data_IF_819142799075
#
_entry.id   IF_819142799075
#
_cell.length_a   1.000
_cell.length_b   1.000
_cell.length_c   1.000
_cell.angle_alpha   90.00
_cell.angle_beta   90.00
_cell.angle_gamma   90.00
#
_symmetry.space_group_name_H-M   'P 1'
#
loop_
_entity.id
_entity.type
_entity.pdbx_description
1 polymer ?
#
# COMPACT_ATOMS: atom_id res chain seq x y z
N UNK A 1 -0.67 14.25 4.22
CA UNK A 1 -0.47 14.47 2.27
C UNK A 1 -2.05 13.76 2.43
N UNK A 2 -2.81 14.48 0.86
CA UNK A 2 -3.64 13.69 0.37
C UNK A 2 -3.29 12.63 -0.36
N UNK A 3 -4.02 11.05 -0.16
CA UNK A 3 -3.84 9.86 -0.84
C UNK A 3 -4.54 9.94 -1.68
N UNK A 4 -4.02 9.14 -2.38
CA UNK A 4 -5.05 8.61 -4.20
C UNK A 4 -5.35 7.66 -3.43
N UNK A 5 -6.55 7.71 -4.12
CA UNK A 5 -8.17 6.35 -2.96
C UNK A 5 -8.77 5.65 -3.90
N UNK A 6 -9.21 4.48 -4.07
CA UNK A 6 -10.71 4.39 -4.72
C UNK A 6 -11.77 3.97 -3.70
N UNK A 7 -12.73 4.14 -3.29
CA UNK A 7 -13.82 3.81 -3.09
C UNK A 7 -15.16 3.35 -3.54
N UNK A 8 -15.56 2.32 -2.75
CA UNK A 8 -16.71 1.28 -3.15
C UNK A 8 -17.72 1.35 -2.17
N UNK A 9 -19.30 2.12 -2.48
CA UNK A 9 -19.88 1.90 -2.14
C UNK A 9 -20.76 0.31 -1.22
N UNK A 10 -20.84 -0.14 -0.06
CA UNK A 10 -21.79 -0.91 0.51
C UNK A 10 -22.58 -1.31 -0.50
N UNK A 11 -22.93 -2.95 -1.33
CA UNK A 11 -24.29 -3.47 -1.52
C UNK A 11 -25.14 -3.24 -0.46
N UNK A 12 -25.28 -3.74 0.36
CA UNK A 12 -26.06 -4.14 1.35
C UNK A 12 -25.96 -2.89 2.14
N UNK A 13 -26.98 -2.16 2.63
CA UNK A 13 -27.05 -0.75 3.42
C UNK A 13 -26.97 -1.23 5.20
N UNK A 14 -25.76 -1.32 5.40
CA UNK A 14 -25.94 -1.53 7.01
C UNK A 14 -24.73 -0.25 7.19
N UNK A 15 -25.23 0.10 8.39
CA UNK A 15 -24.39 1.03 9.12
C UNK A 15 -23.03 0.85 9.99
N UNK A 16 -22.10 0.09 8.81
CA UNK A 16 -21.26 -0.58 9.26
C UNK A 16 -19.89 0.46 9.53
N UNK A 17 -18.83 0.61 10.29
CA UNK A 17 -17.72 1.44 9.99
C UNK A 17 -17.00 1.13 8.48
N UNK A 18 -16.69 1.92 7.42
CA UNK A 18 -16.30 1.82 6.59
C UNK A 18 -15.03 1.20 6.46
N UNK A 19 -14.72 0.33 5.87
CA UNK A 19 -13.05 -0.33 5.88
C UNK A 19 -11.84 0.32 4.92
N UNK A 20 -10.84 0.49 5.53
CA UNK A 20 -9.86 1.25 4.80
C UNK A 20 -8.83 0.00 4.69
N UNK A 21 -8.30 0.12 3.42
CA UNK A 21 -7.15 -1.19 3.12
C UNK A 21 -6.13 -0.23 2.62
N UNK A 22 -4.91 -1.20 3.06
CA UNK A 22 -3.99 -0.56 3.35
C UNK A 22 -2.61 -1.07 2.25
N UNK A 23 -1.81 -0.69 1.52
CA UNK A 23 -1.37 -1.99 0.83
C UNK A 23 0.46 -2.02 1.27
N UNK A 24 1.39 -2.87 1.27
CA UNK A 24 2.53 -3.35 1.74
C UNK A 24 3.71 -2.37 0.57
N UNK A 25 4.80 -2.50 0.94
CA UNK A 25 5.81 -1.84 0.08
C UNK A 25 6.08 -2.52 -1.42
N UNK A 26 6.43 -1.31 -1.90
CA UNK A 26 5.90 -1.56 -3.66
C UNK A 26 5.28 -1.70 -4.29
N UNK A 27 3.50 -1.76 -3.59
CA UNK A 27 2.23 -2.19 -3.70
C UNK A 27 1.65 -0.89 -4.08
N UNK A 28 0.22 -0.97 -4.15
CA UNK A 28 -0.09 -0.04 -4.46
C UNK A 28 -2.02 -0.59 -4.38
N UNK A 29 -2.66 0.46 -3.91
CA UNK A 29 -4.48 0.13 -4.02
C UNK A 29 -4.85 -1.64 -4.51
N UNK A 30 -4.40 -1.38 -5.96
CA UNK A 30 -4.74 -2.98 -6.25
C UNK A 30 -4.71 -3.72 -5.58
N UNK A 31 -3.66 -4.57 -4.98
CA UNK A 31 -2.72 -5.17 -4.55
C UNK A 31 -3.94 -6.02 -3.53
N UNK A 32 -5.03 -4.97 -2.67
CA UNK A 32 -5.65 -5.65 -1.97
C UNK A 32 -7.10 -5.95 -2.38
N UNK A 33 -7.18 -5.98 -3.98
CA UNK A 33 -8.84 -5.88 -4.49
C UNK A 33 -9.82 -6.88 -4.61
N UNK A 34 -8.87 -8.18 -4.12
CA UNK A 34 -9.65 -9.80 -3.39
C UNK A 34 -10.43 -9.24 -2.06
N UNK A 35 -9.45 -8.87 -1.47
CA UNK A 35 -10.08 -8.42 -0.31
C UNK A 35 -11.61 -7.15 0.00
N UNK A 36 -11.06 -6.20 -1.23
CA UNK A 36 -12.12 -5.19 -1.42
C UNK A 36 -13.48 -5.68 -1.87
N UNK A 37 -13.67 -6.85 -2.99
CA UNK A 37 -14.83 -7.49 -3.53
C UNK A 37 -14.90 -8.36 -2.71
N UNK A 38 -14.70 -8.83 -1.86
CA UNK A 38 -15.69 -9.83 -0.62
C UNK A 38 -16.18 -9.25 0.38
N UNK A 39 -15.39 -7.67 0.84
CA UNK A 39 -16.20 -6.96 1.77
C UNK A 39 -17.27 -5.94 1.29
N UNK A 40 -17.64 -5.63 0.26
CA UNK A 40 -17.69 -4.37 -0.64
C UNK A 40 -19.72 -4.67 -0.22
N UNK A 41 -20.04 -6.06 -0.51
CA UNK A 41 -21.08 -6.61 0.31
C UNK A 41 -21.50 -5.56 1.19
N UNK A 42 -21.15 -5.43 2.35
CA UNK A 42 -21.67 -5.17 3.65
C UNK A 42 -20.86 -3.98 4.24
N UNK A 43 -19.55 -3.57 3.44
CA UNK A 43 -19.03 -2.43 4.09
C UNK A 43 -18.61 -1.40 2.91
N UNK A 44 -18.51 0.22 2.94
CA UNK A 44 -17.79 0.71 2.42
C UNK A 44 -16.33 0.51 2.70
N UNK A 45 -15.67 0.54 1.62
CA UNK A 45 -14.33 -0.02 1.01
C UNK A 45 -13.32 1.53 0.65
N UNK A 46 -12.31 1.82 0.91
CA UNK A 46 -11.69 2.57 1.15
C UNK A 46 -10.54 1.84 0.56
N UNK A 47 -9.61 2.00 -0.57
CA UNK A 47 -8.21 1.53 -0.92
C UNK A 47 -7.53 2.85 -1.20
N UNK A 48 -6.70 2.70 -0.31
CA UNK A 48 -5.26 3.96 -1.22
C UNK A 48 -4.62 3.38 -0.95
N UNK A 49 -3.56 4.24 -2.19
CA UNK A 49 -1.91 4.25 -2.43
C UNK A 49 -1.32 5.04 -1.30
N UNK A 50 -0.61 4.61 -0.57
CA UNK A 50 0.67 4.92 0.67
C UNK A 50 1.49 6.09 -0.39
N UNK A 51 2.00 7.20 0.25
CA UNK A 51 2.89 8.13 0.11
C UNK A 51 4.22 7.62 -0.48
N UNK A 52 4.86 7.90 -1.25
CA UNK A 52 5.57 7.49 -2.34
C UNK A 52 4.91 6.03 -3.31
N UNK A 53 3.66 5.81 -3.16
CA UNK A 53 3.21 4.98 -4.21
C UNK A 53 2.36 5.12 -4.67
N UNK A 54 1.90 4.31 -6.12
CA UNK A 54 0.83 4.79 -7.15
C UNK A 54 0.42 5.89 -7.62
N UNK A 55 -0.44 6.25 -7.16
CA UNK A 55 -0.46 7.57 -8.16
C UNK A 55 -0.84 8.65 -7.13
N UNK A 56 -0.26 8.16 -5.27
CA UNK A 56 -0.31 9.29 -4.62
C UNK A 56 1.07 9.98 -4.65
N UNK A 57 0.91 11.08 -4.06
CA UNK A 57 2.11 11.88 -4.00
C UNK A 57 2.79 11.71 -3.56
N UNK A 58 4.60 12.30 -3.94
CA UNK A 58 6.21 11.85 -3.34
C UNK A 58 6.42 12.92 -2.56
N UNK A 59 7.12 11.86 -1.68
CA UNK A 59 7.67 12.91 -0.73
C UNK A 59 8.58 12.24 -0.16
N UNK A 60 9.73 13.18 0.13
CA UNK A 60 11.19 12.69 0.87
C UNK A 60 11.11 11.81 2.31
N UNK A 61 10.04 12.48 2.80
CA UNK A 61 9.63 11.89 4.14
C UNK A 61 8.77 10.66 4.27
N UNK A 62 9.38 9.24 4.39
CA UNK A 62 9.11 7.94 4.58
C UNK A 62 9.28 7.09 5.80
N UNK A 63 8.13 7.42 6.41
CA UNK A 63 8.03 6.67 7.88
C UNK A 63 6.73 6.82 8.17
N UNK A 64 6.51 5.54 9.49
CA UNK A 64 5.59 5.37 9.61
C UNK A 64 4.73 6.80 10.36
N UNK A 65 5.03 7.36 11.12
CA UNK A 65 4.21 8.74 11.49
C UNK A 65 3.33 9.33 10.68
N UNK A 66 4.92 9.45 9.40
CA UNK A 66 4.21 10.48 8.44
C UNK A 66 3.05 9.53 7.61
N UNK A 67 3.18 8.23 7.30
CA UNK A 67 1.95 8.10 6.74
C UNK A 67 1.07 7.89 7.54
N UNK A 68 0.58 7.42 9.38
CA UNK A 68 -0.22 7.39 9.98
C UNK A 68 -0.78 8.85 9.83
N UNK A 69 -0.14 9.98 9.77
CA UNK A 69 -1.05 11.28 9.77
C UNK A 69 -1.42 11.19 7.81
N UNK A 70 -0.93 10.70 7.05
CA UNK A 70 -1.77 11.04 5.64
C UNK A 70 -3.28 10.16 5.80
N UNK A 71 -3.33 8.74 6.65
CA UNK A 71 -4.51 8.30 6.87
C UNK A 71 -5.43 8.85 7.61
N UNK A 72 -4.79 9.66 8.55
CA UNK A 72 -6.10 10.98 9.12
C UNK A 72 -6.45 11.72 8.50
N UNK A 73 -5.73 12.28 7.49
CA UNK A 73 -5.74 13.55 6.68
C UNK A 73 -6.81 13.15 5.67
N UNK A 74 -6.73 11.95 5.22
CA UNK A 74 -7.39 11.29 4.08
C UNK A 74 -8.90 11.17 5.18
N UNK A 75 -8.99 10.39 6.17
CA UNK A 75 -10.11 10.22 6.67
C UNK A 75 -11.06 11.66 6.92
N UNK A 76 -10.05 12.59 7.06
CA UNK A 76 -10.97 13.83 7.23
C UNK A 76 -11.23 14.66 5.90
N UNK A 77 -10.32 14.59 4.75
CA UNK A 77 -10.98 14.85 3.45
C UNK A 77 -12.11 14.20 2.78
N UNK A 78 -12.73 12.24 3.66
CA UNK A 78 -13.87 12.12 3.56
C UNK A 78 -14.60 12.69 4.57
N UNK A 79 -14.79 13.14 5.23
CA UNK A 79 -15.35 13.21 6.29
C UNK A 79 -15.58 11.97 7.22
N UNK A 80 -14.70 11.41 7.16
CA UNK A 80 -14.73 9.91 8.24
C UNK A 80 -14.35 10.22 9.68
N UNK A 81 -15.45 9.86 10.83
CA UNK A 81 -14.51 9.99 12.44
C UNK A 81 -13.61 9.18 12.44
N UNK A 82 -14.53 7.43 11.52
CA UNK A 82 -13.91 6.29 12.18
C UNK A 82 -13.80 5.27 11.34
N UNK A 83 -13.00 4.43 11.15
CA UNK A 83 -12.79 3.34 10.64
C UNK A 83 -12.11 2.23 10.59
N UNK A 84 -12.80 0.96 10.02
CA UNK A 84 -11.86 -0.13 10.53
C UNK A 84 -10.78 -0.16 9.05
N UNK A 85 -9.27 -0.56 10.16
CA UNK A 85 -8.05 -0.59 8.67
C UNK A 85 -8.23 -2.18 8.93
N UNK A 86 -7.46 -2.47 7.17
CA UNK A 86 -6.58 -3.55 7.36
C UNK A 86 -5.53 -2.79 6.67
N UNK A 87 -4.36 -3.40 7.12
CA UNK A 87 -2.92 -3.11 6.82
C UNK A 87 -2.23 -4.84 6.40
N UNK A 88 -1.40 -4.82 5.75
CA UNK A 88 -0.38 -5.10 4.67
C UNK A 88 0.92 -5.22 5.16
N UNK A 89 1.33 -5.93 5.72
CA UNK A 89 3.49 -5.23 5.95
C UNK A 89 3.29 -3.66 6.27
N UNK A 90 3.87 -3.60 5.37
CA UNK A 90 4.30 -1.81 5.41
C UNK A 90 2.79 -1.44 6.09
N UNK A 91 1.95 -1.11 5.14
CA UNK A 91 0.79 -0.40 5.27
C UNK A 91 0.09 -1.33 6.74
N UNK A 92 0.56 -2.64 7.26
CA UNK A 92 -0.05 -2.65 8.60
C UNK A 92 1.03 -2.02 9.72
N UNK A 93 2.20 -1.79 9.21
CA UNK A 93 2.81 -0.83 10.61
C UNK A 93 2.25 0.69 10.53
N UNK A 94 1.88 1.08 9.39
CA UNK A 94 1.52 2.32 9.20
C UNK A 94 0.13 2.33 10.36
N UNK A 95 -1.30 1.30 10.25
CA UNK A 95 -2.22 1.33 10.72
C UNK A 95 -1.19 1.37 12.64
N UNK A 96 -0.52 0.43 12.55
CA UNK A 96 0.00 0.22 13.71
C UNK A 96 0.19 1.78 14.56
N UNK A 97 1.11 2.56 14.05
CA UNK A 97 1.39 3.84 14.37
C UNK A 97 0.42 4.54 14.52
N UNK A 98 -1.07 5.23 13.50
CA UNK A 98 -1.56 5.33 13.56
C UNK A 98 -2.32 5.25 15.01
N UNK A 99 -2.53 3.64 15.73
CA UNK A 99 -2.91 4.02 16.99
C UNK A 99 -2.45 4.49 18.20
N UNK A 100 -1.08 4.89 17.89
CA UNK A 100 -0.17 6.32 18.57
C UNK A 100 -0.53 7.26 18.68
N UNK A 101 -1.14 7.80 17.19
CA UNK A 101 -1.38 8.92 16.87
C UNK A 101 -2.94 9.12 17.05
N UNK A 102 -3.64 9.09 16.49
CA UNK A 102 -5.35 9.12 16.74
C UNK A 102 -5.99 7.87 16.94
N UNK A 103 -5.84 7.00 18.58
CA UNK A 103 -6.73 6.02 18.41
C UNK A 103 -8.24 5.91 18.09
N UNK A 104 -8.58 7.11 18.64
CA UNK A 104 -9.96 7.35 18.32
C UNK A 104 -10.54 7.20 17.31
N UNK A 105 -9.73 7.45 15.92
CA UNK A 105 -10.24 7.42 14.42
C UNK A 105 -10.18 5.86 14.09
N UNK A 106 -9.68 4.60 14.89
CA UNK A 106 -9.76 3.30 14.97
C UNK A 106 -10.90 2.60 15.39
N UNK A 107 -11.65 2.25 14.61
CA UNK A 107 -13.04 0.93 15.09
C UNK A 107 -12.07 -0.31 15.10
N UNK A 108 -11.57 -0.59 14.37
CA UNK A 108 -10.66 -2.21 14.19
C UNK A 108 -9.36 -2.19 13.80
N UNK A 109 -8.72 -2.87 14.37
CA UNK A 109 -7.27 -3.03 13.31
C UNK A 109 -7.28 -4.42 13.09
N UNK A 110 -6.53 -4.99 11.31
CA UNK A 110 -6.22 -5.94 11.29
C UNK A 110 -5.02 -5.70 10.71
N UNK A 111 -3.75 -6.54 11.16
CA UNK A 111 -2.88 -6.41 10.63
C UNK A 111 -2.32 -7.86 9.90
N UNK A 112 -1.78 -7.71 8.49
CA UNK A 112 -1.73 -9.24 7.76
C UNK A 112 -0.48 -9.05 7.63
N UNK A 113 0.00 -10.08 8.04
CA UNK A 113 1.90 -10.74 7.74
C UNK A 113 2.47 -9.25 8.23
N UNK A 114 2.26 -9.26 9.42
CA UNK A 114 3.12 -8.34 10.13
C UNK A 114 2.65 -8.48 11.28
N UNK A 115 4.22 -8.11 12.71
CA UNK A 115 3.44 -8.01 13.90
C UNK A 115 4.69 -6.60 14.75
N UNK A 116 3.60 -6.28 15.58
CA UNK A 116 4.07 -5.33 16.23
C UNK A 116 5.38 -5.37 16.63
N UNK A 117 6.59 -5.63 16.05
CA UNK A 117 8.26 -5.81 16.55
C UNK A 117 9.06 -4.91 16.05
N UNK A 118 10.18 -4.57 16.54
CA UNK A 118 11.38 -4.61 15.27
C UNK A 118 11.87 -5.84 14.52
N UNK A 119 11.82 -5.38 13.50
CA UNK A 119 12.57 -5.93 12.38
C UNK A 119 13.91 -5.70 11.80
N UNK A 120 14.86 -6.78 12.82
CA UNK A 120 16.06 -6.34 12.81
C UNK A 120 16.86 -7.22 11.14
N UNK A 121 16.37 -7.81 10.51
CA UNK A 121 16.81 -8.55 9.66
C UNK A 121 16.28 -7.71 8.14
N UNK A 122 17.33 -7.32 7.43
CA UNK A 122 17.02 -6.52 6.03
C UNK A 122 16.66 -7.33 4.96
N UNK A 123 15.19 -7.68 4.74
CA UNK A 123 14.63 -8.86 3.73
C UNK A 123 14.65 -8.09 2.27
N UNK A 124 14.72 -6.85 1.87
CA UNK A 124 14.59 -6.14 0.78
C UNK A 124 15.90 -5.89 0.01
N UNK A 125 16.89 -6.45 0.47
CA UNK A 125 18.39 -6.01 -0.09
C UNK A 125 18.51 -6.23 -1.05
N UNK A 126 18.03 -7.81 -1.85
CA UNK A 126 17.90 -8.25 -3.47
C UNK A 126 16.62 -7.55 -4.20
N UNK A 127 15.56 -7.16 -3.27
CA UNK A 127 14.63 -6.55 -4.22
C UNK A 127 15.07 -4.81 -4.31
N UNK A 128 15.64 -4.47 -3.59
CA UNK A 128 16.46 -3.30 -4.00
C UNK A 128 17.40 -3.49 -5.15
N UNK A 129 18.36 -4.17 -4.90
CA UNK A 129 19.82 -4.41 -6.20
C UNK A 129 18.69 -4.96 -7.27
N UNK A 130 17.70 -5.58 -7.73
CA UNK A 130 17.41 -5.56 -8.54
C UNK A 130 16.36 -4.13 -9.49
N UNK A 131 15.58 -3.72 -8.48
CA UNK A 131 14.91 -2.14 -8.88
C UNK A 131 16.44 -1.24 -9.10
N UNK A 132 17.59 -0.84 -8.10
CA UNK A 132 18.34 -0.21 -8.84
C UNK A 132 18.80 -0.76 -10.64
N UNK A 133 19.12 -2.09 -10.43
CA UNK A 133 19.64 -2.43 -11.83
C UNK A 133 18.98 -2.14 -12.89
N UNK A 134 17.29 -2.24 -12.94
CA UNK A 134 16.42 -1.93 -13.88
C UNK A 134 17.01 -0.08 -14.19
N UNK A 135 16.74 0.10 -12.68
CA UNK A 135 16.69 1.96 -13.06
C UNK A 135 18.06 2.61 -14.07
N UNK A 136 18.88 1.75 -13.61
CA UNK A 136 20.36 1.79 -14.31
C UNK A 136 20.92 1.45 -15.57
N UNK A 137 19.47 0.68 -15.98
CA UNK A 137 19.41 -0.01 -17.29
C UNK A 137 18.75 0.84 -18.36
N UNK A 138 18.53 0.75 -19.75
CA UNK A 138 18.08 1.06 -20.83
C UNK A 138 17.14 0.28 -20.82
N UNK A 139 16.42 -0.41 -20.03
CA UNK A 139 15.16 -1.34 -19.82
C UNK A 139 13.72 -0.30 -20.36
N UNK A 140 13.17 -0.42 -21.01
CA UNK A 140 12.09 0.20 -21.87
C UNK A 140 10.76 -0.32 -21.95
N UNK A 141 11.24 -2.03 -21.99
CA UNK A 141 9.78 -2.54 -20.90
C UNK A 141 9.96 -3.73 -20.09
N UNK A 142 8.93 -3.92 -19.72
CA UNK A 142 8.14 -4.77 -18.76
C UNK A 142 9.48 -6.59 -19.08
N UNK A 143 9.33 -6.83 -20.21
CA UNK A 143 10.49 -8.08 -20.80
C UNK A 143 11.56 -7.93 -20.53
N UNK A 144 12.29 -6.33 -20.88
CA UNK A 144 13.83 -6.30 -20.07
C UNK A 144 13.82 -6.18 -19.13
N UNK A 145 13.07 -5.37 -18.23
CA UNK A 145 12.95 -5.15 -16.82
C UNK A 145 12.93 -6.64 -15.71
N UNK A 146 12.29 -7.20 -16.61
CA UNK A 146 11.72 -8.78 -15.74
C UNK A 146 13.05 -9.26 -16.40
N UNK A 147 13.80 -9.53 -16.93
CA UNK A 147 15.04 -10.01 -17.52
C UNK A 147 16.15 -9.79 -16.46
N UNK A 148 16.19 -8.44 -16.60
CA UNK A 148 17.25 -7.80 -15.60
C UNK A 148 17.02 -8.74 -13.93
N UNK A 149 15.97 -8.06 -13.23
CA UNK A 149 14.97 -8.86 -12.49
C UNK A 149 15.59 -10.07 -11.55
N UNK A 150 15.70 -11.11 -12.89
CA UNK A 150 15.98 -12.54 -12.38
C UNK A 150 17.49 -12.61 -12.72
N UNK A 151 18.47 -11.94 -12.46
CA UNK A 151 19.61 -11.79 -12.33
C UNK A 151 19.95 -11.24 -10.53
N UNK A 152 18.75 -11.32 -10.11
CA UNK A 152 19.08 -10.61 -8.54
C UNK A 152 18.23 -11.69 -7.83
N UNK A 153 16.60 -12.19 -8.31
CA UNK A 153 15.58 -12.39 -7.60
C UNK A 153 15.41 -13.75 -8.32
N UNK A 154 15.29 -14.75 -7.99
CA UNK A 154 14.51 -16.45 -7.65
C UNK A 154 13.41 -16.68 -7.87
N UNK A 155 12.52 -15.35 -7.07
CA UNK A 155 10.40 -15.78 -7.23
C UNK A 155 10.33 -14.67 -8.13
N UNK A 156 9.78 -15.64 -9.63
CA UNK A 156 8.75 -14.97 -10.46
C UNK A 156 7.90 -14.03 -9.97
N UNK A 157 7.29 -14.64 -8.88
CA UNK A 157 5.69 -13.71 -8.27
C UNK A 157 6.64 -12.42 -7.64
N UNK A 158 7.47 -12.13 -6.90
CA UNK A 158 8.25 -11.14 -6.93
C UNK A 158 8.43 -10.03 -7.42
N UNK A 159 8.99 -10.29 -8.87
CA UNK A 159 9.58 -10.16 -10.11
C UNK A 159 7.83 -9.38 -10.69
N UNK A 160 6.88 -10.23 -10.89
CA UNK A 160 5.69 -9.73 -11.32
C UNK A 160 4.84 -8.90 -10.79
N UNK A 161 5.12 -9.32 -9.12
CA UNK A 161 4.73 -8.08 -8.50
C UNK A 161 5.24 -6.75 -8.26
N UNK A 162 6.71 -6.48 -8.48
CA UNK A 162 7.61 -5.24 -8.92
C UNK A 162 6.87 -4.76 -10.27
N UNK A 163 7.67 -5.33 -11.46
CA UNK A 163 6.90 -5.04 -12.41
C UNK A 163 5.58 -4.21 -12.80
N UNK A 164 4.51 -4.53 -11.58
CA UNK A 164 3.38 -3.53 -11.73
C UNK A 164 3.37 -2.09 -11.78
N UNK A 165 4.62 -1.87 -10.58
CA UNK A 165 5.57 -0.60 -10.79
C UNK A 165 6.19 0.28 -11.91
N UNK A 166 6.26 -1.11 -12.81
CA UNK A 166 7.31 -0.47 -14.02
C UNK A 166 6.43 0.35 -15.15
N UNK A 167 6.64 1.30 -15.26
CA UNK A 167 5.70 2.47 -16.41
C UNK A 167 7.09 2.55 -17.33
N UNK A 168 6.08 2.30 -18.49
CA UNK A 168 6.97 2.24 -20.24
C UNK A 168 7.63 3.61 -20.50
N UNK A 169 8.93 3.99 -20.06
CA UNK A 169 8.77 5.77 -20.41
C UNK A 169 8.69 6.25 -21.90
N UNK A 170 7.86 5.42 -22.83
CA UNK A 170 7.50 6.44 -23.59
C UNK A 170 6.13 6.79 -23.78
N UNK A 171 5.07 6.77 -22.35
CA UNK A 171 3.97 7.19 -22.64
C UNK A 171 3.74 8.56 -21.88
N UNK A 172 5.21 8.87 -21.64
CA UNK A 172 4.95 10.41 -20.59
C UNK A 172 5.33 11.28 -21.21
#
# INVERSE_FOLDING_TARGET
MKLNIRAQTAQNQHNNSPIVLVHGLFGSLDNLGVLARDLVNDHNIIQVDMRNHGLSPRDPVMNYPAMAQDLVDTLDALQIDKATFIGHSMGGKAVMALTALAPDRIDKLVAIDIAPVDYHVRRHDEIFAAINAVSESDAQTRQQAAAIMRQHLNEEGVIQFLLKSFVDVRLL
#
